data_IF_176027455015
#
_entry.id   IF_176027455015
#
_cell.length_a   1.000
_cell.length_b   1.000
_cell.length_c   1.000
_cell.angle_alpha   90.00
_cell.angle_beta   90.00
_cell.angle_gamma   90.00
#
_symmetry.space_group_name_H-M   'P 1'
#
loop_
_entity.id
_entity.type
_entity.pdbx_description
1 polymer ?
#
# COMPACT_ATOMS: atom_id res chain seq x y z
N UNK A 1 -4.43 -8.76 9.48
CA UNK A 1 -3.98 -7.87 8.20
C UNK A 1 -4.73 -8.30 6.65
N UNK A 2 -5.45 -7.29 6.36
CA UNK A 2 -5.83 -7.71 5.10
C UNK A 2 -5.18 -6.86 3.87
N UNK A 3 -4.80 -7.45 3.30
CA UNK A 3 -3.57 -6.52 2.19
C UNK A 3 -4.57 -6.44 0.89
N UNK A 4 -4.02 -5.87 0.19
CA UNK A 4 -4.54 -5.61 -1.16
C UNK A 4 -4.29 -7.16 -2.25
N UNK A 5 -5.61 -7.34 -2.41
CA UNK A 5 -5.69 -9.03 -2.82
C UNK A 5 -5.77 -8.67 -4.49
N UNK A 6 -5.24 -9.37 -5.47
CA UNK A 6 -5.26 -9.09 -6.90
C UNK A 6 -7.09 -9.21 -7.18
N UNK A 7 -7.99 -10.03 -6.99
CA UNK A 7 -8.74 -10.18 -7.28
C UNK A 7 -9.88 -8.41 -7.54
N UNK A 8 -9.49 -7.73 -5.80
CA UNK A 8 -9.91 -6.47 -5.17
C UNK A 8 -8.42 -5.87 -5.56
N UNK A 9 -7.77 -5.46 -6.22
CA UNK A 9 -7.02 -4.56 -7.00
C UNK A 9 -8.00 -3.00 -7.24
N UNK A 10 -8.75 -3.28 -8.04
CA UNK A 10 -9.74 -2.85 -8.69
C UNK A 10 -10.64 -1.66 -8.14
N UNK A 11 -11.41 -2.17 -7.00
CA UNK A 11 -11.92 -2.37 -5.80
C UNK A 11 -11.12 -1.23 -4.64
N UNK A 12 -9.52 -1.42 -4.54
CA UNK A 12 -8.80 -0.78 -3.35
C UNK A 12 -8.53 -1.56 -2.07
N UNK A 13 -9.06 -2.54 -1.77
CA UNK A 13 -9.20 -3.07 -0.82
C UNK A 13 -10.34 -4.21 -0.38
N UNK A 14 -10.68 -4.55 0.69
CA UNK A 14 -11.29 -5.47 1.38
C UNK A 14 -12.59 -4.69 2.27
N UNK A 15 -11.75 -3.48 3.23
CA UNK A 15 -12.41 -3.33 4.36
C UNK A 15 -12.70 -1.80 4.42
N UNK A 16 -13.43 -1.16 4.77
CA UNK A 16 -13.83 0.30 3.60
C UNK A 16 -13.24 1.14 5.36
N UNK A 17 -12.61 2.45 4.35
CA UNK A 17 -12.23 3.50 5.12
C UNK A 17 -12.96 4.00 6.65
N UNK A 18 -14.07 4.82 6.41
CA UNK A 18 -14.76 5.62 6.75
C UNK A 18 -15.06 4.53 8.41
N UNK A 19 -15.79 3.47 8.22
CA UNK A 19 -16.62 2.84 9.06
C UNK A 19 -15.96 1.26 9.72
N UNK A 20 -15.16 0.81 8.86
CA UNK A 20 -14.40 -0.74 9.12
C UNK A 20 -12.63 0.24 9.61
N UNK A 21 -11.97 0.43 8.82
CA UNK A 21 -10.63 0.78 8.94
C UNK A 21 -10.17 2.18 9.89
N UNK A 22 -11.04 3.39 9.93
CA UNK A 22 -10.82 4.64 10.42
C UNK A 22 -10.81 3.60 12.33
N UNK A 23 -12.03 3.36 12.77
CA UNK A 23 -12.65 3.33 13.63
C UNK A 23 -11.33 1.93 14.71
N UNK A 24 -11.18 0.74 13.82
CA UNK A 24 -10.15 0.07 14.31
C UNK A 24 -8.63 0.23 14.28
N UNK A 25 -8.11 1.90 13.44
CA UNK A 25 -7.22 1.75 13.46
C UNK A 25 -7.13 2.92 15.01
N UNK A 26 -8.03 3.62 15.04
CA UNK A 26 -8.05 4.93 16.23
C UNK A 26 -7.71 3.76 17.68
N UNK A 27 -8.46 2.86 17.46
CA UNK A 27 -8.31 1.74 18.69
C UNK A 27 -6.82 1.43 18.86
N UNK A 28 -7.02 0.70 17.73
CA UNK A 28 -5.41 0.12 17.97
C UNK A 28 -3.92 0.88 18.32
N UNK A 29 -3.99 2.24 17.70
CA UNK A 29 -2.78 3.16 18.05
C UNK A 29 -3.15 4.03 19.62
N UNK A 30 -4.15 4.01 19.56
CA UNK A 30 -4.33 4.56 21.24
C UNK A 30 -4.41 3.41 22.54
N UNK A 31 -4.31 2.03 21.52
CA UNK A 31 -3.64 0.62 22.80
C UNK A 31 -2.02 0.58 22.38
N UNK A 32 -1.41 1.66 21.64
CA UNK A 32 -0.06 2.00 21.28
C UNK A 32 0.56 0.62 20.17
N UNK A 33 -0.40 0.79 19.25
CA UNK A 33 0.29 -0.72 17.97
C UNK A 33 0.30 1.10 17.13
N UNK A 34 0.20 0.47 16.15
CA UNK A 34 0.37 0.97 14.85
C UNK A 34 -0.43 1.00 13.57
N UNK A 35 -1.64 1.54 12.50
CA UNK A 35 -2.17 1.18 11.72
C UNK A 35 -1.43 1.82 10.19
N UNK A 36 -1.23 1.26 9.04
CA UNK A 36 -0.81 1.47 7.71
C UNK A 36 -1.58 0.78 6.74
N UNK A 37 -1.71 0.93 5.36
CA UNK A 37 -2.15 0.41 4.50
C UNK A 37 -1.07 -0.27 3.67
N UNK A 38 0.28 -0.10 3.84
CA UNK A 38 1.61 -0.34 3.43
C UNK A 38 2.24 0.40 2.74
N UNK A 39 1.77 1.71 2.59
CA UNK A 39 1.94 3.11 2.04
C UNK A 39 2.18 4.13 3.05
N UNK A 40 1.06 4.35 3.67
CA UNK A 40 0.38 5.57 4.67
C UNK A 40 -0.23 5.40 5.51
N UNK A 41 -0.41 6.23 6.86
CA UNK A 41 -0.76 5.57 7.87
C UNK A 41 -2.90 5.68 7.48
N UNK A 42 -3.27 4.85 8.01
CA UNK A 42 -4.51 4.60 8.11
C UNK A 42 -5.26 5.84 8.53
N UNK A 43 -5.11 7.28 9.68
CA UNK A 43 -5.79 7.82 10.27
C UNK A 43 -5.22 9.26 9.52
N UNK A 44 -4.30 9.18 8.47
CA UNK A 44 -3.98 10.52 7.80
C UNK A 44 -4.78 10.76 6.28
N UNK A 45 -5.66 9.18 5.74
CA UNK A 45 -6.05 9.37 4.51
C UNK A 45 -7.26 10.45 4.83
N UNK A 46 -7.68 11.20 3.74
CA UNK A 46 -8.40 11.58 3.15
C UNK A 46 -9.37 10.86 2.67
N UNK A 47 -10.80 10.88 2.95
CA UNK A 47 -11.76 9.86 2.55
C UNK A 47 -12.15 10.64 0.84
N UNK A 48 -12.04 9.62 -0.34
CA UNK A 48 -12.14 10.49 -1.66
C UNK A 48 -13.73 9.84 -1.93
N UNK A 49 -14.31 8.69 -1.49
CA UNK A 49 -15.82 8.39 -1.48
C UNK A 49 -16.13 7.50 -0.31
N UNK A 50 -17.71 7.61 -0.05
CA UNK A 50 -18.17 6.89 1.05
C UNK A 50 -18.63 5.66 1.60
N UNK A 51 -17.92 5.10 0.42
CA UNK A 51 -17.85 3.07 0.12
C UNK A 51 -16.36 3.15 -0.18
N UNK A 52 -15.26 3.89 -0.08
CA UNK A 52 -13.65 4.05 -0.34
C UNK A 52 -12.98 2.98 0.53
N UNK A 53 -12.65 2.07 -0.45
CA UNK A 53 -12.08 0.74 0.22
C UNK A 53 -10.62 1.15 0.54
N UNK A 54 -9.54 0.12 1.63
CA UNK A 54 -8.44 0.11 2.02
C UNK A 54 -7.67 -1.13 2.25
N UNK A 55 -6.67 -1.08 1.92
CA UNK A 55 -5.64 -2.36 2.56
C UNK A 55 -5.55 -2.20 4.14
N UNK A 56 -5.77 -2.75 4.95
CA UNK A 56 -5.07 -2.76 6.51
C UNK A 56 -4.51 -3.88 7.06
N UNK A 57 -3.23 -2.91 7.31
CA UNK A 57 -1.99 -3.75 8.45
C UNK A 57 -2.29 -2.78 9.50
N UNK A 58 -2.86 -3.50 10.52
CA UNK A 58 -2.78 -3.26 12.02
C UNK A 58 -2.33 -3.98 12.89
N UNK A 59 -1.52 -3.51 14.50
CA UNK A 59 -0.96 -4.37 15.70
C UNK A 59 -0.18 -3.55 16.25
N UNK A 60 1.26 -4.46 16.67
CA UNK A 60 2.21 -4.12 17.36
C UNK A 60 2.87 -3.27 16.12
N UNK A 61 3.03 -2.63 16.69
CA UNK A 61 4.28 -1.42 16.10
C UNK A 61 5.77 -2.04 15.20
N UNK A 62 6.08 -2.56 15.45
CA UNK A 62 7.16 -3.21 15.42
C UNK A 62 7.32 -4.30 13.88
N UNK A 63 5.98 -5.35 14.29
CA UNK A 63 5.66 -5.86 13.15
C UNK A 63 4.88 -5.50 11.97
N UNK A 64 4.18 -4.15 12.25
CA UNK A 64 2.92 -3.21 10.94
C UNK A 64 4.82 -2.43 10.71
N UNK A 65 5.99 -1.88 11.13
CA UNK A 65 7.26 -1.56 10.36
C UNK A 65 7.60 -2.49 9.68
N UNK A 66 7.81 -3.95 10.15
CA UNK A 66 8.66 -4.64 8.97
C UNK A 66 8.20 -4.96 8.23
N UNK A 67 6.10 -5.30 8.36
CA UNK A 67 5.52 -5.00 7.11
C UNK A 67 5.23 -4.35 6.08
N UNK A 68 5.91 -3.06 6.62
CA UNK A 68 5.64 -1.73 5.78
C UNK A 68 7.00 -1.54 4.43
N UNK A 69 8.08 -2.11 5.38
CA UNK A 69 9.13 -2.00 4.62
C UNK A 69 9.31 -2.94 3.67
N UNK A 70 8.63 -4.08 3.53
CA UNK A 70 8.14 -5.16 2.71
C UNK A 70 7.52 -4.45 1.56
N UNK A 71 6.54 -3.99 1.59
CA UNK A 71 5.88 -3.10 0.76
C UNK A 71 6.86 -2.06 0.13
N UNK A 72 7.09 -1.02 0.82
CA UNK A 72 8.49 0.05 -0.07
C UNK A 72 9.47 -0.65 -0.67
N UNK A 73 9.81 -1.51 -0.29
CA UNK A 73 11.60 -2.56 -0.87
C UNK A 73 10.34 -3.08 -2.17
N UNK A 74 9.66 -3.66 -2.41
CA UNK A 74 8.60 -4.34 -3.61
C UNK A 74 8.62 -2.84 -4.53
N UNK A 75 8.09 -1.94 -4.05
CA UNK A 75 7.67 -0.79 -4.97
C UNK A 75 8.95 0.06 -5.18
N UNK A 76 10.09 0.11 -4.83
CA UNK A 76 11.51 0.44 -5.34
C UNK A 76 11.84 -1.02 -6.38
N UNK A 77 11.57 -1.87 -5.94
CA UNK A 77 12.31 -2.82 -6.70
C UNK A 77 11.55 -2.77 -8.43
N UNK A 78 9.85 -2.90 -8.00
CA UNK A 78 9.33 -2.94 -9.64
C UNK A 78 9.60 -1.49 -10.08
N UNK A 79 9.71 -0.20 -9.61
CA UNK A 79 10.37 1.48 -10.26
C UNK A 79 11.74 0.70 -10.66
N UNK A 80 13.07 0.33 -10.38
CA UNK A 80 14.08 -0.27 -11.17
C UNK A 80 14.11 -1.51 -11.99
N UNK A 81 12.61 -2.21 -11.95
CA UNK A 81 12.96 -2.63 -13.53
C UNK A 81 12.69 -2.13 -14.56
N UNK A 82 11.51 -1.33 -14.06
CA UNK A 82 10.50 -0.32 -15.17
C UNK A 82 11.43 0.59 -15.81
N UNK A 83 11.84 1.27 -14.88
CA UNK A 83 13.31 1.88 -15.63
C UNK A 83 14.54 1.37 -16.42
N UNK A 84 14.99 -0.05 -15.88
CA UNK A 84 16.09 -1.05 -16.69
C UNK A 84 14.78 -0.69 -18.24
N UNK A 85 13.84 -1.61 -17.83
CA UNK A 85 12.86 -2.03 -19.08
C UNK A 85 12.75 -0.64 -19.96
N UNK A 86 12.45 0.01 -20.17
CA UNK A 86 12.36 1.31 -21.09
C UNK A 86 13.82 1.46 -21.36
N UNK A 87 14.78 1.87 -20.34
CA UNK A 87 15.69 2.08 -21.12
C UNK A 87 16.62 0.82 -22.21
N UNK A 88 16.32 -0.29 -21.75
CA UNK A 88 16.66 -1.17 -22.69
C UNK A 88 15.68 -1.40 -24.06
N UNK A 89 14.66 -0.99 -24.15
CA UNK A 89 13.54 -0.57 -25.06
C UNK A 89 14.27 0.25 -26.04
N UNK A 90 14.73 1.67 -25.42
CA UNK A 90 14.94 2.81 -25.90
C UNK A 90 16.46 2.82 -26.91
N UNK A 91 17.06 1.73 -26.01
CA UNK A 91 18.82 1.97 -27.26
C UNK A 91 18.46 1.02 -28.00
N UNK A 92 17.23 -0.21 -27.78
CA UNK A 92 16.76 -1.61 -28.78
C UNK A 92 16.88 -0.70 -30.25
N UNK A 93 15.76 0.72 -30.02
CA UNK A 93 15.24 1.12 -31.13
C UNK A 93 16.08 2.00 -31.71
N UNK A 94 17.70 2.65 -31.22
CA UNK A 94 17.94 2.98 -31.96
C UNK A 94 19.48 2.35 -32.18
N UNK A 95 19.56 0.99 -32.66
CA UNK A 95 20.30 0.00 -33.10
C UNK A 95 19.29 -0.31 -34.10
N UNK A 96 18.09 0.38 -35.26
CA UNK A 96 17.97 -0.18 -36.15
C UNK A 96 17.41 0.89 -36.97
N UNK A 97 18.08 2.39 -36.68
CA UNK A 97 17.97 3.52 -37.32
C UNK A 97 19.35 3.72 -37.64
#
# INVERSE_FOLDING_TARGET
>A
MYPLDSKLKDQGGKLRLLYEANPMSFIVEQAGGASSTGRSRILDLTPEALHQRVPVILGSKNEVKVLTSYHQQADENQLEATVIRNYKFKSSLFSFL
#
